data_IF_569458128584
#
_entry.id   IF_569458128584
#
_cell.length_a   1.000
_cell.length_b   1.000
_cell.length_c   1.000
_cell.angle_alpha   90.00
_cell.angle_beta   90.00
_cell.angle_gamma   90.00
#
_symmetry.space_group_name_H-M   'P 1'
#
loop_
_entity.id
_entity.type
_entity.pdbx_description
1 polymer ?
#
# COMPACT_ATOMS: atom_id res chain seq x y z
N UNK A 1 -5.68 -40.62 -10.04
CA UNK A 1 -6.26 -39.61 -10.34
C UNK A 1 -5.60 -38.93 -9.72
N UNK A 2 -6.18 -38.49 -8.44
CA UNK A 2 -6.05 -37.44 -7.48
C UNK A 2 -4.81 -36.18 -7.47
N UNK A 3 -3.33 -37.10 -7.85
CA UNK A 3 -2.01 -36.81 -7.46
C UNK A 3 -1.66 -35.23 -8.44
N UNK A 4 -2.84 -35.44 -9.78
CA UNK A 4 -2.71 -33.97 -10.86
C UNK A 4 -3.44 -32.83 -10.62
N UNK A 5 -4.93 -33.25 -9.99
CA UNK A 5 -5.82 -32.50 -9.28
C UNK A 5 -4.94 -31.74 -8.02
N UNK A 6 -4.12 -32.44 -6.82
CA UNK A 6 -3.40 -31.15 -6.43
C UNK A 6 -2.41 -30.42 -6.86
N UNK A 7 -1.57 -30.93 -7.53
CA UNK A 7 -0.37 -30.40 -8.45
C UNK A 7 -1.18 -28.78 -9.14
N UNK A 8 -2.22 -29.35 -9.82
CA UNK A 8 -3.56 -27.84 -10.45
C UNK A 8 -3.54 -26.91 -9.30
N UNK A 9 -4.21 -27.84 -8.27
CA UNK A 9 -5.01 -26.53 -7.26
C UNK A 9 -3.21 -25.81 -6.60
N UNK A 10 -2.32 -26.68 -6.43
CA UNK A 10 -1.35 -25.86 -5.71
C UNK A 10 -0.59 -24.83 -6.86
N UNK A 11 -0.54 -24.71 -7.95
CA UNK A 11 -0.36 -23.88 -9.19
C UNK A 11 -0.75 -23.06 -9.35
N UNK A 12 -2.69 -23.36 -8.91
CA UNK A 12 -3.57 -21.43 -9.05
C UNK A 12 -3.03 -21.02 -8.19
N UNK A 13 -2.96 -21.61 -6.45
CA UNK A 13 -2.72 -20.86 -5.77
C UNK A 13 -1.81 -20.21 -5.06
N UNK A 14 -0.48 -20.34 -5.91
CA UNK A 14 0.89 -19.72 -6.36
C UNK A 14 0.67 -18.30 -7.35
N UNK A 15 -0.24 -18.83 -8.35
CA UNK A 15 -0.42 -17.77 -9.33
C UNK A 15 -1.02 -16.57 -9.00
N UNK A 16 -1.58 -16.74 -7.89
CA UNK A 16 -2.36 -15.46 -7.13
C UNK A 16 -1.34 -14.31 -6.27
N UNK A 17 -0.07 -15.20 -5.89
CA UNK A 17 0.89 -14.14 -5.46
C UNK A 17 1.45 -13.27 -6.11
N UNK A 18 1.74 -14.14 -7.86
CA UNK A 18 2.77 -13.32 -8.74
C UNK A 18 1.46 -11.71 -9.58
N UNK A 19 0.31 -12.29 -9.14
CA UNK A 19 -0.78 -11.48 -9.89
C UNK A 19 -1.16 -9.81 -9.22
N UNK A 20 -0.55 -9.54 -7.84
CA UNK A 20 -0.84 -8.27 -7.60
C UNK A 20 0.29 -7.32 -8.13
N UNK A 21 -0.63 -7.26 -8.84
CA UNK A 21 0.19 -5.65 -9.53
C UNK A 21 -0.32 -4.58 -8.88
N UNK A 22 0.28 -3.35 -9.18
CA UNK A 22 0.31 -2.12 -8.44
C UNK A 22 1.16 -1.96 -6.93
N UNK A 23 2.16 -0.80 -7.33
CA UNK A 23 2.67 -0.12 -6.53
C UNK A 23 2.12 0.71 -5.50
N UNK A 24 2.93 1.09 -4.90
CA UNK A 24 2.47 2.39 -3.56
C UNK A 24 1.61 2.78 -4.39
N UNK A 25 1.72 3.97 -5.66
CA UNK A 25 1.01 4.72 -6.11
C UNK A 25 -0.47 4.32 -6.98
N UNK A 26 -0.22 2.79 -6.73
CA UNK A 26 -1.67 2.97 -6.70
C UNK A 26 -3.02 2.09 -6.16
N UNK A 27 -2.52 2.00 -5.11
CA UNK A 27 -3.05 1.84 -3.94
C UNK A 27 -2.69 2.56 -2.44
N UNK A 28 -2.30 3.87 -2.57
CA UNK A 28 -2.26 5.14 -1.91
C UNK A 28 -2.58 6.02 -2.77
N UNK A 29 -3.23 7.35 -1.50
CA UNK A 29 -3.35 8.49 -1.99
C UNK A 29 -2.66 9.54 -0.70
N UNK A 30 -2.88 10.86 -1.37
CA UNK A 30 -2.12 12.12 0.06
C UNK A 30 -3.16 12.13 0.67
N UNK A 31 -2.44 11.72 2.27
CA UNK A 31 -3.28 12.33 3.39
C UNK A 31 -3.48 13.81 3.86
N UNK A 32 -4.16 13.95 3.20
CA UNK A 32 -4.30 15.39 3.76
C UNK A 32 -6.06 15.72 5.08
N UNK A 33 -5.05 16.49 6.26
CA UNK A 33 -5.37 16.19 7.53
C UNK A 33 -6.09 18.25 7.65
N UNK A 34 -7.21 18.54 8.27
CA UNK A 34 -7.49 19.88 8.67
C UNK A 34 -6.72 20.13 10.43
N UNK A 35 -6.29 21.42 9.70
CA UNK A 35 -5.47 22.09 10.88
C UNK A 35 -5.73 21.16 12.39
N UNK A 36 -6.96 21.31 12.61
CA UNK A 36 -7.32 20.39 14.36
C UNK A 36 -6.82 19.22 14.22
N UNK A 37 -6.84 18.46 13.18
CA UNK A 37 -6.83 17.03 13.18
C UNK A 37 -5.09 16.79 13.05
N UNK A 38 -4.50 17.36 12.49
CA UNK A 38 -3.19 17.92 12.65
C UNK A 38 -2.55 18.06 14.34
N UNK A 39 -3.12 19.61 14.90
CA UNK A 39 -2.73 19.42 16.56
C UNK A 39 -3.30 18.36 17.13
N UNK A 40 -3.71 17.32 17.01
CA UNK A 40 -4.52 16.26 17.80
C UNK A 40 -3.33 14.96 17.43
N UNK A 41 -2.61 14.94 16.73
CA UNK A 41 -1.51 14.09 16.09
C UNK A 41 -0.34 14.16 17.45
N UNK A 42 -0.14 12.89 17.88
CA UNK A 42 1.50 12.41 18.43
C UNK A 42 2.29 12.74 17.44
N UNK A 43 3.67 12.67 17.98
CA UNK A 43 5.02 13.03 17.23
C UNK A 43 5.05 12.26 16.29
N UNK A 44 4.86 10.97 16.56
CA UNK A 44 4.53 9.73 16.10
C UNK A 44 3.64 9.03 14.64
N UNK A 45 2.63 9.71 15.27
CA UNK A 45 1.90 9.54 13.84
C UNK A 45 1.74 11.15 13.23
N UNK A 46 2.27 12.02 13.28
CA UNK A 46 2.73 13.40 12.39
C UNK A 46 3.87 13.00 11.93
N UNK A 47 5.22 12.15 12.47
CA UNK A 47 6.16 11.62 11.65
C UNK A 47 5.71 10.07 10.68
N UNK A 48 4.57 9.49 11.19
CA UNK A 48 3.87 8.31 9.81
C UNK A 48 3.61 9.34 8.72
N UNK A 49 2.27 10.20 9.17
CA UNK A 49 1.92 11.04 8.28
C UNK A 49 2.46 11.83 6.97
N UNK A 50 3.91 12.20 8.03
CA UNK A 50 4.98 13.35 6.90
C UNK A 50 5.77 11.80 5.82
N UNK A 51 6.08 10.85 6.51
CA UNK A 51 6.77 9.26 5.63
C UNK A 51 5.60 9.29 4.42
N UNK A 52 4.61 9.09 5.03
CA UNK A 52 3.69 8.69 4.10
C UNK A 52 4.08 9.39 3.23
N UNK A 53 3.28 11.11 2.96
CA UNK A 53 3.06 12.11 2.07
C UNK A 53 4.79 12.08 1.28
N UNK A 54 5.46 12.31 2.03
CA UNK A 54 6.82 12.24 1.02
C UNK A 54 7.36 11.06 0.44
N UNK A 55 7.31 10.05 0.45
CA UNK A 55 7.09 9.16 -0.05
C UNK A 55 5.90 9.00 -1.49
N UNK A 56 5.12 9.10 -1.37
CA UNK A 56 4.02 9.41 -2.60
C UNK A 56 4.56 11.08 -3.24
N UNK A 57 5.05 11.79 -3.10
CA UNK A 57 5.56 13.30 -3.51
C UNK A 57 6.75 12.58 -4.84
N UNK A 58 7.84 11.90 -3.65
CA UNK A 58 8.82 11.24 -4.74
C UNK A 58 8.68 9.86 -5.42
N UNK A 59 7.44 9.41 -5.57
CA UNK A 59 7.39 8.14 -5.84
C UNK A 59 5.94 8.56 -7.54
N UNK A 60 5.26 9.32 -6.71
CA UNK A 60 3.82 9.36 -7.77
C UNK A 60 3.49 10.53 -7.89
N UNK A 61 4.18 11.62 -7.59
CA UNK A 61 4.16 13.62 -7.87
C UNK A 61 3.05 14.22 -7.21
N UNK A 62 2.75 13.85 -6.10
CA UNK A 62 2.03 14.01 -4.88
C UNK A 62 2.58 15.49 -4.86
N UNK A 63 1.43 16.47 -4.71
CA UNK A 63 2.13 17.98 -4.63
C UNK A 63 1.78 17.97 -2.76
N UNK A 64 2.16 18.79 -2.24
CA UNK A 64 2.56 18.72 -0.92
C UNK A 64 1.20 20.08 -0.43
#
# INVERSE_FOLDING_TARGET
MGKGLIVMLLAEALAGCTTSTGGFCAVSRPLRRSAKAVDALSDEEAKALLAHNRKGQKLCGWRP
#
